data_IF_627218634906
#
_entry.id   IF_627218634906
#
_cell.length_a   1.000
_cell.length_b   1.000
_cell.length_c   1.000
_cell.angle_alpha   90.00
_cell.angle_beta   90.00
_cell.angle_gamma   90.00
#
_symmetry.space_group_name_H-M   'P 1'
#
loop_
_entity.id
_entity.type
_entity.pdbx_description
1 polymer ?
#
# COMPACT_ATOMS: atom_id res chain seq x y z
N UNK A 1 -81.59 -26.83 41.98
CA UNK A 1 -80.01 -26.92 42.20
C UNK A 1 -79.79 -25.78 41.27
N UNK A 2 -79.24 -24.41 41.32
CA UNK A 2 -78.80 -23.08 40.97
C UNK A 2 -77.35 -23.29 40.28
N UNK A 3 -76.89 -22.84 39.23
CA UNK A 3 -75.66 -23.05 38.73
C UNK A 3 -75.18 -21.82 38.53
N UNK A 4 -73.49 -22.10 39.21
CA UNK A 4 -73.13 -20.86 39.85
C UNK A 4 -72.10 -20.32 38.52
N UNK A 5 -72.26 -19.09 38.40
CA UNK A 5 -71.10 -18.53 37.19
C UNK A 5 -70.23 -18.37 37.07
N UNK A 6 -69.30 -18.78 36.09
CA UNK A 6 -67.70 -18.47 35.45
C UNK A 6 -67.02 -17.51 35.80
N UNK A 7 -65.86 -17.08 36.37
CA UNK A 7 -64.82 -16.28 36.72
C UNK A 7 -64.37 -15.14 35.07
N UNK A 8 -64.40 -14.27 34.85
CA UNK A 8 -63.77 -13.68 33.63
C UNK A 8 -62.08 -13.92 33.26
N UNK A 9 -62.03 -13.87 32.45
CA UNK A 9 -60.65 -13.84 31.99
C UNK A 9 -59.94 -12.83 31.38
N UNK A 10 -58.89 -12.56 31.63
CA UNK A 10 -58.03 -10.64 31.58
C UNK A 10 -57.85 -11.05 29.93
N UNK A 11 -58.03 -9.79 29.54
CA UNK A 11 -57.89 -9.27 28.17
C UNK A 11 -56.09 -9.00 27.82
N UNK A 12 -55.88 -9.59 26.90
CA UNK A 12 -54.07 -9.09 26.48
C UNK A 12 -53.99 -7.84 26.37
N UNK A 13 -52.75 -7.23 26.71
CA UNK A 13 -52.08 -6.66 27.33
C UNK A 13 -51.91 -5.75 25.86
N UNK A 14 -52.50 -4.53 24.68
CA UNK A 14 -51.48 -4.19 23.58
C UNK A 14 -49.93 -3.44 24.12
N UNK A 15 -49.14 -3.52 23.48
CA UNK A 15 -48.13 -2.70 23.43
C UNK A 15 -47.96 -2.25 22.43
N UNK A 16 -47.93 -0.98 22.66
CA UNK A 16 -47.77 0.24 21.84
C UNK A 16 -46.37 0.10 21.28
N UNK A 17 -45.51 0.71 19.96
CA UNK A 17 -44.34 0.11 19.18
C UNK A 17 -43.28 1.13 20.20
N UNK A 18 -42.38 0.61 20.36
CA UNK A 18 -40.82 1.39 21.02
C UNK A 18 -40.55 1.98 20.14
N UNK A 19 -40.05 2.89 20.57
CA UNK A 19 -39.09 4.12 20.04
C UNK A 19 -37.93 3.64 19.65
N UNK A 20 -37.08 4.73 18.64
CA UNK A 20 -35.72 4.27 18.28
C UNK A 20 -35.22 4.81 18.94
N UNK A 21 -34.10 3.98 19.76
CA UNK A 21 -32.83 4.05 20.57
C UNK A 21 -31.87 4.13 19.31
N UNK A 22 -31.60 5.53 19.26
CA UNK A 22 -29.92 5.70 18.40
C UNK A 22 -29.11 5.56 19.34
N UNK A 23 -28.14 4.68 19.46
CA UNK A 23 -27.30 4.10 20.36
C UNK A 23 -26.13 5.12 19.56
N UNK A 24 -25.70 6.22 20.91
CA UNK A 24 -24.74 6.73 20.96
C UNK A 24 -23.27 5.94 20.88
N UNK A 25 -22.70 5.84 19.49
CA UNK A 25 -21.90 4.65 19.93
C UNK A 25 -20.54 5.38 20.28
N UNK A 26 -19.79 5.24 21.16
CA UNK A 26 -18.69 5.92 21.94
C UNK A 26 -17.37 5.57 21.30
N UNK A 27 -16.86 6.75 19.88
CA UNK A 27 -15.79 6.61 19.01
C UNK A 27 -14.44 7.33 20.18
N UNK A 28 -13.67 6.02 19.98
CA UNK A 28 -12.16 6.43 19.88
C UNK A 28 -11.21 6.85 19.09
N UNK A 29 -10.61 7.70 19.05
CA UNK A 29 -9.75 8.17 17.84
C UNK A 29 -8.10 7.31 18.24
N UNK A 30 -7.98 6.80 17.12
CA UNK A 30 -6.53 6.10 17.39
C UNK A 30 -5.56 6.43 16.05
N UNK A 31 -4.51 6.94 16.65
CA UNK A 31 -3.17 6.93 15.84
C UNK A 31 -2.73 6.01 15.50
N UNK A 32 -2.58 5.30 14.33
CA UNK A 32 -1.29 4.10 13.67
C UNK A 32 -0.36 4.21 12.72
N UNK A 33 0.66 4.69 13.08
CA UNK A 33 1.36 5.10 11.60
C UNK A 33 1.67 6.14 11.18
N UNK A 34 0.76 7.25 12.07
CA UNK A 34 0.46 8.70 11.58
C UNK A 34 -1.13 8.68 10.60
N UNK A 35 -1.45 7.52 10.55
CA UNK A 35 -3.43 7.31 10.17
C UNK A 35 -3.94 7.28 11.40
N UNK A 36 -4.74 8.27 11.60
CA UNK A 36 -6.00 8.70 12.54
C UNK A 36 -7.43 7.95 11.98
N UNK A 37 -7.65 7.42 12.82
CA UNK A 37 -9.08 6.68 12.18
C UNK A 37 -10.13 6.59 14.04
N UNK A 38 -11.23 6.31 13.57
CA UNK A 38 -12.47 6.55 14.61
C UNK A 38 -12.81 4.71 14.58
N UNK A 39 -12.45 4.81 16.22
CA UNK A 39 -13.14 2.86 16.45
C UNK A 39 -14.22 2.61 17.38
N UNK A 40 -14.92 2.20 17.08
CA UNK A 40 -16.33 2.08 17.89
C UNK A 40 -15.89 1.79 19.25
N UNK A 41 -15.84 1.78 20.74
CA UNK A 41 -15.94 1.63 21.97
C UNK A 41 -16.93 0.55 22.08
N UNK A 42 -16.16 -0.73 22.42
CA UNK A 42 -17.84 -1.95 23.17
C UNK A 42 -17.54 -3.09 22.39
N UNK A 43 -16.59 -3.53 21.62
CA UNK A 43 -16.39 -5.06 20.73
C UNK A 43 -15.82 -6.17 22.01
N UNK A 44 -15.05 -5.58 23.02
CA UNK A 44 -14.77 -6.51 23.82
C UNK A 44 -15.43 -7.26 24.76
N UNK A 45 -15.77 -8.43 25.10
CA UNK A 45 -16.51 -8.29 26.35
C UNK A 45 -15.30 -8.62 27.28
N UNK A 46 -15.01 -8.39 28.17
CA UNK A 46 -14.39 -8.31 29.71
C UNK A 46 -13.93 -9.74 29.53
N UNK A 47 -12.82 -10.19 29.15
CA UNK A 47 -11.86 -11.39 29.93
C UNK A 47 -10.96 -11.01 30.22
N UNK A 48 -11.00 -10.92 31.56
CA UNK A 48 -9.76 -10.89 31.97
C UNK A 48 -8.25 -11.04 31.77
N UNK A 49 -7.34 -10.36 32.29
CA UNK A 49 -5.78 -10.20 31.80
C UNK A 49 -5.33 -11.91 32.47
N UNK A 50 -5.60 -12.93 32.18
CA UNK A 50 -5.19 -14.33 32.16
C UNK A 50 -3.42 -13.87 32.02
N UNK A 51 -2.95 -14.16 33.20
CA UNK A 51 -1.47 -13.94 33.48
C UNK A 51 -0.16 -15.14 33.03
N UNK A 52 -1.10 -15.38 31.58
CA UNK A 52 0.02 -15.90 30.88
C UNK A 52 1.04 -14.94 29.61
N UNK A 53 0.62 -13.57 30.02
CA UNK A 53 1.15 -12.72 28.83
C UNK A 53 2.98 -12.53 29.31
N UNK A 54 3.20 -13.29 30.24
CA UNK A 54 4.39 -12.82 31.59
C UNK A 54 6.12 -13.99 30.74
N UNK A 55 5.72 -14.74 29.88
CA UNK A 55 6.73 -15.85 29.70
C UNK A 55 6.64 -15.43 27.77
N UNK A 56 5.86 -14.44 27.18
CA UNK A 56 6.31 -14.53 25.72
C UNK A 56 6.90 -13.48 25.39
N UNK A 57 8.11 -14.29 24.65
CA UNK A 57 9.09 -12.74 24.43
C UNK A 57 8.20 -11.63 23.66
N UNK A 58 9.48 -10.88 23.03
CA UNK A 58 8.71 -9.68 22.09
C UNK A 58 7.94 -10.04 21.24
N UNK A 59 6.93 -9.11 20.95
CA UNK A 59 5.31 -9.32 20.29
C UNK A 59 6.48 -9.36 18.54
N UNK A 60 6.01 -10.71 17.76
CA UNK A 60 6.73 -10.53 16.44
C UNK A 60 6.67 -9.58 15.70
N UNK A 61 5.33 -8.91 15.84
CA UNK A 61 5.09 -7.43 15.07
C UNK A 61 5.59 -6.26 15.54
N UNK A 62 6.05 -6.13 17.26
CA UNK A 62 7.26 -5.11 17.21
C UNK A 62 8.58 -5.30 16.56
N UNK A 63 8.88 -6.57 16.82
CA UNK A 63 10.13 -7.04 16.37
C UNK A 63 10.33 -6.74 14.93
N UNK A 64 9.48 -6.84 14.01
CA UNK A 64 9.32 -6.98 12.61
C UNK A 64 9.08 -4.92 12.18
N UNK A 65 8.77 -4.25 12.93
CA UNK A 65 8.56 -2.85 12.96
C UNK A 65 10.12 -2.22 12.70
N UNK A 66 10.65 -3.05 14.28
CA UNK A 66 11.75 -2.59 14.78
C UNK A 66 12.76 -2.63 13.73
N UNK A 67 13.08 -3.81 12.54
CA UNK A 67 13.67 -3.98 11.98
C UNK A 67 13.32 -3.23 10.42
N UNK A 68 12.28 -2.79 10.38
CA UNK A 68 11.68 -1.98 9.20
C UNK A 68 12.26 -0.65 9.72
N UNK A 69 11.89 0.17 10.55
CA UNK A 69 12.69 1.56 11.18
C UNK A 69 14.24 1.24 11.03
N UNK A 70 15.07 0.36 11.18
CA UNK A 70 16.23 0.49 11.60
C UNK A 70 16.63 0.41 9.72
N UNK A 71 15.86 -0.66 9.11
CA UNK A 71 16.30 -0.30 7.74
C UNK A 71 16.38 1.04 7.04
N UNK A 72 14.95 1.59 7.18
CA UNK A 72 14.86 3.29 6.82
C UNK A 72 15.62 3.65 6.38
N UNK A 73 16.19 3.97 8.07
CA UNK A 73 17.01 4.84 8.73
C UNK A 73 18.46 5.00 8.11
N UNK A 74 18.60 3.29 7.99
CA UNK A 74 19.92 3.05 7.39
C UNK A 74 19.46 3.49 5.90
N UNK A 75 18.77 3.23 5.33
CA UNK A 75 18.53 3.91 3.76
C UNK A 75 18.78 5.38 3.70
N UNK A 76 17.99 5.94 4.72
CA UNK A 76 18.36 7.70 4.85
C UNK A 76 19.99 7.71 5.00
N UNK A 77 20.05 7.20 5.85
CA UNK A 77 21.86 7.47 6.46
C UNK A 77 22.35 7.63 4.77
N UNK A 78 22.79 6.43 4.34
CA UNK A 78 23.10 6.22 2.80
C UNK A 78 22.78 7.56 1.89
N UNK A 79 21.70 7.83 1.64
CA UNK A 79 21.20 8.52 0.60
C UNK A 79 22.24 10.26 1.15
N UNK A 80 21.64 10.28 2.47
CA UNK A 80 22.27 11.74 2.56
C UNK A 80 23.94 11.85 2.67
N UNK A 81 24.75 10.88 2.93
CA UNK A 81 26.31 10.69 2.58
C UNK A 81 26.34 10.42 1.06
N UNK A 82 25.41 9.81 -0.02
CA UNK A 82 25.55 9.83 -1.48
C UNK A 82 25.55 11.06 -1.85
N UNK A 83 24.42 11.76 -1.20
CA UNK A 83 23.94 13.65 -1.42
C UNK A 83 25.33 14.08 -1.31
N UNK A 84 26.01 14.14 -0.12
CA UNK A 84 26.79 14.98 0.25
C UNK A 84 28.12 14.52 -0.30
N UNK A 85 28.23 13.59 -1.12
CA UNK A 85 29.67 13.63 -2.21
C UNK A 85 29.24 13.90 -3.42
N UNK A 86 27.64 13.75 -3.72
CA UNK A 86 27.51 14.46 -5.02
C UNK A 86 27.52 16.02 -5.24
N UNK A 87 27.17 16.62 -4.00
CA UNK A 87 27.34 17.87 -3.84
C UNK A 87 28.85 18.41 -3.65
N UNK A 88 30.13 17.77 -2.69
CA UNK A 88 31.11 18.21 -2.83
C UNK A 88 31.79 17.93 -4.44
N UNK A 89 31.27 16.92 -5.25
CA UNK A 89 31.42 16.92 -6.46
C UNK A 89 31.56 17.93 -7.79
N UNK A 90 30.50 18.40 -7.69
CA UNK A 90 29.66 19.40 -8.02
C UNK A 90 30.39 20.80 -7.70
N UNK A 91 30.62 20.91 -6.69
CA UNK A 91 31.95 21.97 -6.08
C UNK A 91 32.90 22.39 -6.33
N UNK A 92 33.71 20.90 -6.52
CA UNK A 92 34.95 20.83 -7.65
C UNK A 92 34.58 21.15 -8.61
N UNK A 93 33.79 20.73 -9.35
CA UNK A 93 33.48 20.75 -10.96
C UNK A 93 33.39 22.48 -11.56
N UNK A 94 32.66 23.54 -10.28
CA UNK A 94 32.04 24.63 -10.33
C UNK A 94 33.89 25.57 -9.80
N UNK A 95 34.44 25.17 -9.43
CA UNK A 95 35.81 25.95 -9.42
C UNK A 95 36.79 25.72 -10.74
N UNK A 96 36.40 27.26 -11.13
CA UNK A 96 37.42 27.72 -12.43
C UNK A 96 39.03 26.71 -12.05
N UNK A 97 39.75 26.38 -13.06
CA UNK A 97 41.03 25.67 -12.70
C UNK A 97 41.66 26.98 -12.08
N UNK A 98 42.53 26.98 -11.93
CA UNK A 98 44.02 27.53 -11.65
C UNK A 98 44.67 28.16 -12.69
N UNK A 99 44.34 29.42 -13.11
CA UNK A 99 45.05 30.53 -13.97
C UNK A 99 46.23 29.41 -14.29
N UNK A 100 46.57 29.88 -15.90
CA UNK A 100 48.32 28.94 -16.18
C UNK A 100 49.30 29.88 -15.78
N UNK A 101 49.77 29.15 -14.69
CA UNK A 101 50.93 29.97 -14.32
C UNK A 101 51.96 29.75 -15.73
N UNK A 102 52.27 30.92 -16.18
CA UNK A 102 53.34 31.04 -17.09
C UNK A 102 54.55 30.87 -16.61
N UNK A 103 55.11 29.62 -17.35
CA UNK A 103 56.25 29.51 -16.89
C UNK A 103 57.57 30.64 -17.83
N UNK A 104 58.42 31.33 -17.27
CA UNK A 104 59.27 32.55 -17.82
C UNK A 104 59.45 31.91 -19.25
N UNK A 105 60.06 33.04 -20.29
CA UNK A 105 60.25 32.48 -21.18
C UNK A 105 61.29 31.47 -21.84
N UNK A 106 60.83 30.30 -22.07
CA UNK A 106 61.95 29.39 -22.41
C UNK A 106 61.62 29.10 -24.09
N UNK A 107 61.90 29.26 -24.99
CA UNK A 107 62.17 28.90 -26.37
C UNK A 107 61.07 27.61 -26.87
N UNK A 108 60.65 27.44 -27.71
CA UNK A 108 59.58 26.53 -28.17
C UNK A 108 60.59 25.14 -28.20
N UNK A 109 59.88 23.71 -27.56
CA UNK A 109 59.88 22.39 -28.86
C UNK A 109 58.46 22.02 -28.91
N UNK A 110 58.28 21.63 -30.06
CA UNK A 110 57.50 20.16 -30.69
C UNK A 110 55.88 20.28 -30.21
N UNK A 111 54.90 20.94 -31.17
CA UNK A 111 54.10 20.35 -31.25
C UNK A 111 53.21 19.55 -30.52
N UNK A 112 52.16 19.41 -29.49
CA UNK A 112 51.17 18.53 -28.75
C UNK A 112 50.11 18.47 -29.79
N UNK A 113 49.90 17.35 -30.80
CA UNK A 113 48.83 17.00 -31.30
C UNK A 113 47.53 17.59 -30.64
N UNK A 114 46.43 17.64 -31.62
CA UNK A 114 45.11 17.71 -30.83
C UNK A 114 44.41 16.58 -31.45
N UNK A 115 44.91 15.55 -30.65
CA UNK A 115 44.67 14.26 -31.05
C UNK A 115 43.88 13.47 -30.06
N UNK A 116 42.70 12.90 -29.91
CA UNK A 116 41.78 12.07 -29.19
C UNK A 116 40.33 12.89 -28.30
N UNK A 117 40.09 14.25 -28.73
CA UNK A 117 39.02 14.92 -27.88
C UNK A 117 37.75 14.55 -28.51
N UNK A 118 38.07 14.43 -30.36
CA UNK A 118 36.94 13.83 -30.43
C UNK A 118 36.39 12.19 -30.54
N UNK A 119 37.04 11.32 -30.70
CA UNK A 119 36.88 10.23 -30.23
C UNK A 119 36.16 9.71 -28.78
N UNK A 120 36.71 10.75 -27.92
CA UNK A 120 35.40 10.04 -26.71
C UNK A 120 34.57 11.22 -27.17
N UNK A 121 33.96 12.16 -27.36
CA UNK A 121 33.06 12.96 -27.98
C UNK A 121 32.17 11.38 -28.65
N UNK A 122 32.58 10.84 -29.70
CA UNK A 122 32.18 9.98 -30.67
C UNK A 122 31.53 8.68 -29.61
N UNK A 123 32.16 8.30 -28.42
CA UNK A 123 31.80 7.37 -27.91
C UNK A 123 30.90 7.64 -26.78
N UNK A 124 30.89 8.58 -25.78
CA UNK A 124 30.19 9.23 -25.72
C UNK A 124 28.54 9.38 -26.26
N UNK A 125 28.68 9.98 -27.20
CA UNK A 125 27.44 9.80 -28.54
C UNK A 125 26.91 8.27 -28.54
N UNK A 126 27.91 7.17 -29.31
CA UNK A 126 27.51 6.43 -29.28
C UNK A 126 26.85 5.48 -27.75
N UNK A 127 27.49 5.76 -26.97
CA UNK A 127 26.69 5.52 -25.91
C UNK A 127 25.36 5.54 -25.54
N UNK A 128 25.53 7.46 -25.54
CA UNK A 128 23.53 7.98 -25.52
C UNK A 128 22.84 7.37 -26.55
N UNK A 129 22.92 7.18 -27.69
CA UNK A 129 22.50 6.09 -28.87
C UNK A 129 21.74 4.89 -28.11
N UNK A 130 22.88 4.34 -28.10
CA UNK A 130 22.34 2.81 -27.53
C UNK A 130 21.48 2.64 -26.15
N UNK A 131 21.64 3.95 -25.33
CA UNK A 131 20.71 3.89 -23.90
C UNK A 131 19.33 4.30 -24.42
N UNK A 132 19.69 5.27 -25.41
CA UNK A 132 18.27 5.74 -26.09
C UNK A 132 17.41 4.68 -26.46
N UNK A 133 17.61 3.55 -27.25
CA UNK A 133 17.53 2.35 -28.00
C UNK A 133 17.05 1.53 -26.87
N UNK A 134 17.77 0.99 -25.47
CA UNK A 134 17.44 0.86 -24.58
C UNK A 134 15.55 1.46 -23.65
N UNK A 135 15.84 2.55 -23.64
CA UNK A 135 14.80 3.23 -23.12
C UNK A 135 13.89 3.06 -23.70
N UNK A 136 13.58 3.22 -25.47
CA UNK A 136 12.59 2.66 -26.49
C UNK A 136 12.28 1.84 -26.28
N UNK A 137 13.06 0.87 -25.59
CA UNK A 137 12.21 -0.71 -25.74
C UNK A 137 11.76 -1.00 -25.00
N UNK A 138 11.59 -0.41 -23.75
CA UNK A 138 11.21 -0.10 -22.62
C UNK A 138 10.41 0.44 -22.42
N UNK A 139 9.65 1.43 -23.45
CA UNK A 139 8.94 2.23 -23.65
C UNK A 139 7.37 1.55 -23.83
N UNK A 140 8.01 1.04 -25.12
CA UNK A 140 7.38 -0.28 -25.90
C UNK A 140 7.00 -1.64 -25.22
N UNK A 141 7.81 -1.76 -24.67
CA UNK A 141 7.42 -2.84 -23.27
C UNK A 141 6.14 -2.25 -22.07
N UNK A 142 6.32 -1.36 -21.92
CA UNK A 142 5.23 -0.65 -21.16
C UNK A 142 4.05 -0.03 -21.84
N UNK A 143 3.89 0.49 -23.08
CA UNK A 143 2.75 0.42 -24.08
C UNK A 143 2.09 -1.00 -23.90
N UNK A 144 2.94 -2.09 -24.40
CA UNK A 144 1.99 -3.55 -24.72
C UNK A 144 1.63 -3.79 -23.39
N UNK A 145 1.99 -4.13 -22.18
CA UNK A 145 1.58 -4.11 -20.92
C UNK A 145 0.23 -3.53 -20.57
N UNK A 146 0.42 -1.95 -21.12
CA UNK A 146 -1.16 -1.50 -20.63
C UNK A 146 -2.02 -1.69 -21.68
N UNK A 147 -1.95 -2.00 -22.75
CA UNK A 147 -2.91 -2.42 -23.44
C UNK A 147 -2.75 -4.02 -22.96
N UNK A 148 -2.19 -4.54 -22.65
CA UNK A 148 -2.88 -5.93 -22.18
C UNK A 148 -3.97 -6.05 -20.62
N UNK A 149 -3.65 -4.94 -19.92
CA UNK A 149 -4.13 -4.60 -18.71
C UNK A 149 -5.47 -3.91 -18.92
N UNK A 150 -5.86 -2.79 -19.97
CA UNK A 150 -6.85 -2.38 -20.29
C UNK A 150 -7.68 -3.15 -20.72
N UNK A 151 -7.33 -4.33 -22.02
CA UNK A 151 -7.83 -5.18 -22.31
C UNK A 151 -8.74 -6.48 -21.32
N UNK A 152 -8.16 -6.48 -20.03
CA UNK A 152 -7.95 -7.60 -19.45
C UNK A 152 -8.86 -6.21 -18.44
N UNK A 153 -9.09 -5.38 -18.11
CA UNK A 153 -9.99 -4.82 -16.98
C UNK A 153 -11.50 -4.61 -17.79
N UNK A 154 -10.98 -4.28 -19.37
CA UNK A 154 -12.30 -3.96 -19.90
C UNK A 154 -13.36 -5.46 -19.84
N UNK A 155 -12.59 -6.50 -20.36
CA UNK A 155 -13.30 -8.05 -19.91
C UNK A 155 -13.83 -8.25 -18.44
N UNK A 156 -13.18 -7.92 -17.51
CA UNK A 156 -13.63 -8.07 -16.10
C UNK A 156 -15.20 -6.93 -15.77
N UNK A 157 -14.76 -5.71 -16.77
CA UNK A 157 -16.28 -4.84 -15.79
C UNK A 157 -17.24 -5.54 -17.15
N UNK A 158 -17.12 -5.95 -18.32
CA UNK A 158 -18.00 -6.33 -19.10
C UNK A 158 -18.86 -8.20 -18.39
N UNK A 159 -17.96 -8.47 -17.62
CA UNK A 159 -18.41 -9.80 -17.46
C UNK A 159 -19.00 -9.13 -16.02
N UNK A 160 -18.65 -8.43 -15.38
CA UNK A 160 -19.38 -7.65 -14.14
C UNK A 160 -20.88 -7.14 -14.47
N UNK A 161 -20.86 -6.43 -15.75
CA UNK A 161 -21.85 -5.55 -16.04
C UNK A 161 -22.81 -6.58 -16.50
N UNK A 162 -22.15 -7.83 -17.15
CA UNK A 162 -22.96 -9.14 -17.71
C UNK A 162 -23.96 -9.48 -16.41
N UNK A 163 -23.70 -9.33 -15.13
CA UNK A 163 -24.18 -10.42 -14.16
C UNK A 163 -25.78 -9.89 -14.11
N UNK A 164 -26.41 -10.59 -13.79
CA UNK A 164 -28.20 -10.35 -13.91
C UNK A 164 -28.55 -10.01 -12.50
N UNK A 165 -27.37 -9.55 -11.91
CA UNK A 165 -27.55 -9.33 -10.36
C UNK A 165 -26.92 -7.88 -9.69
N UNK A 166 -27.90 -6.85 -10.61
CA UNK A 166 -27.72 -5.59 -9.66
C UNK A 166 -29.52 -5.59 -9.19
N UNK A 167 -29.56 -6.57 -8.33
CA UNK A 167 -31.06 -7.13 -7.55
C UNK A 167 -29.97 -6.64 -6.28
N UNK A 168 -31.59 -6.49 -5.30
CA UNK A 168 -31.34 -5.83 -3.85
C UNK A 168 -30.20 -6.79 -3.27
N UNK A 169 -29.31 -5.71 -3.14
CA UNK A 169 -27.63 -5.96 -2.85
C UNK A 169 -27.76 -6.91 -1.42
N UNK A 170 -28.88 -7.11 -0.96
CA UNK A 170 -29.10 -8.37 0.67
C UNK A 170 -29.15 -9.17 0.56
N UNK A 171 -29.40 -9.81 -0.51
CA UNK A 171 -29.84 -10.96 -0.71
C UNK A 171 -28.19 -11.31 -1.98
N UNK A 172 -27.52 -10.61 -2.32
CA UNK A 172 -25.95 -11.00 -2.58
C UNK A 172 -25.48 -11.47 -1.74
N UNK A 173 -25.29 -10.80 -0.58
CA UNK A 173 -24.39 -10.76 0.43
C UNK A 173 -25.01 -11.94 1.13
N UNK A 174 -25.87 -12.75 1.42
CA UNK A 174 -26.61 -13.08 2.19
C UNK A 174 -26.04 -14.69 1.52
N UNK A 175 -25.86 -14.61 0.17
CA UNK A 175 -26.04 -16.24 -1.13
C UNK A 175 -24.11 -16.15 -1.00
N UNK A 176 -23.35 -14.97 -0.89
CA UNK A 176 -21.79 -14.96 -0.67
C UNK A 176 -21.36 -15.57 0.80
N UNK A 177 -21.98 -15.02 1.83
CA UNK A 177 -22.02 -15.78 3.27
C UNK A 177 -21.99 -17.10 3.22
N UNK A 178 -23.22 -17.80 2.93
CA UNK A 178 -23.64 -19.26 2.95
C UNK A 178 -22.87 -19.85 2.31
N UNK A 179 -21.69 -20.44 2.19
CA UNK A 179 -20.15 -20.78 1.72
C UNK A 179 -21.30 -22.59 1.50
N UNK A 180 -20.93 -23.47 0.22
CA UNK A 180 -21.50 -24.59 0.11
C UNK A 180 -20.67 -25.64 0.80
N UNK A 181 -20.50 -25.55 1.91
CA UNK A 181 -19.59 -26.78 3.07
C UNK A 181 -20.91 -27.84 4.02
N UNK A 182 -22.41 -27.89 3.48
CA UNK A 182 -23.29 -28.14 4.27
C UNK A 182 -24.19 -28.81 3.12
N UNK A 183 -23.82 -30.12 2.29
CA UNK A 183 -24.63 -31.03 2.02
C UNK A 183 -23.47 -32.66 1.47
N UNK A 184 -23.26 -32.84 2.71
CA UNK A 184 -22.91 -34.16 3.09
C UNK A 184 -24.00 -35.01 3.58
N UNK A 185 -24.90 -35.91 2.74
CA UNK A 185 -25.55 -37.14 2.91
C UNK A 185 -26.63 -37.26 3.91
N UNK A 186 -27.96 -37.56 3.55
CA UNK A 186 -28.87 -38.82 3.70
C UNK A 186 -28.37 -40.16 3.30
N UNK A 187 -28.21 -40.86 3.88
CA UNK A 187 -28.86 -41.44 5.25
C UNK A 187 -29.44 -42.73 4.65
N UNK A 188 -29.20 -43.61 4.88
CA UNK A 188 -29.78 -45.24 4.36
C UNK A 188 -30.85 -45.47 5.07
N UNK A 189 -31.79 -45.75 4.38
CA UNK A 189 -32.57 -46.81 4.67
C UNK A 189 -33.39 -47.69 3.86
#
# INVERSE_FOLDING_TARGET
MPRSPRPPRPAPAEAAPGGGDEDEEEFEICNYDGFVYKRARGLYPDVAPSSAQAAAGPDPEVARRRRRRSALLRLRAKRIRELSRWETLAYNLDVPPPAPRQPPPQSPPASTRPADSNSILDGLLGQAEVQAELLNKVSQMCDQIQILCDAQEAAVVDDIAALPVWGNPKHLIKALCDSPDEQTAPGTT
#
